data_IF_628070387656
#
_entry.id   IF_628070387656
#
_cell.length_a   1.000
_cell.length_b   1.000
_cell.length_c   1.000
_cell.angle_alpha   90.00
_cell.angle_beta   90.00
_cell.angle_gamma   90.00
#
_symmetry.space_group_name_H-M   'P 1'
#
loop_
_entity.id
_entity.type
_entity.pdbx_description
1 polymer ?
#
# COMPACT_ATOMS: atom_id res chain seq x y z
N UNK A 1 -8.84 -18.81 -24.52
CA UNK A 1 -8.33 -18.55 -23.06
C UNK A 1 -8.83 -16.92 -23.29
N UNK A 2 -8.87 -16.01 -22.47
CA UNK A 2 -8.11 -14.58 -22.87
C UNK A 2 -7.21 -14.09 -21.64
N UNK A 3 -5.91 -13.73 -22.68
CA UNK A 3 -4.22 -13.88 -21.70
C UNK A 3 -4.42 -12.20 -21.30
N UNK A 4 -3.99 -11.91 -19.36
CA UNK A 4 -4.27 -10.96 -19.74
C UNK A 4 -2.71 -10.37 -18.38
N UNK A 5 -2.12 -9.34 -19.23
CA UNK A 5 -0.61 -9.16 -18.74
C UNK A 5 -1.14 -8.42 -17.57
N UNK A 6 -0.37 -8.72 -16.17
CA UNK A 6 -0.06 -8.30 -15.10
C UNK A 6 1.30 -7.62 -14.81
N UNK A 7 1.48 -6.13 -14.06
CA UNK A 7 2.59 -5.76 -13.93
C UNK A 7 2.13 -4.97 -12.12
N UNK A 8 2.87 -5.80 -11.85
CA UNK A 8 2.82 -5.30 -10.11
C UNK A 8 3.44 -4.28 -9.40
N UNK A 9 3.17 -3.73 -8.87
CA UNK A 9 3.97 -1.96 -8.25
C UNK A 9 3.29 -2.40 -6.55
N UNK A 10 4.66 -2.49 -5.68
CA UNK A 10 4.56 -2.86 -4.84
C UNK A 10 4.88 -4.53 -4.33
N UNK A 11 5.31 -5.18 -4.23
CA UNK A 11 5.51 -6.71 -3.64
C UNK A 11 5.66 -6.49 -1.92
N UNK A 12 4.63 -6.00 -1.41
CA UNK A 12 4.41 -5.91 0.33
C UNK A 12 3.97 -6.89 0.50
N UNK A 13 3.00 -6.81 1.67
CA UNK A 13 2.00 -7.82 2.19
C UNK A 13 0.89 -8.08 0.98
N UNK A 14 0.17 -7.17 1.18
CA UNK A 14 -0.89 -7.17 -0.09
C UNK A 14 -0.39 -7.71 -1.77
N UNK A 15 0.70 -7.34 -1.90
CA UNK A 15 1.08 -7.32 -3.30
C UNK A 15 1.85 -9.23 -3.13
N UNK A 16 2.55 -9.42 -2.17
CA UNK A 16 2.75 -11.03 -2.23
C UNK A 16 1.65 -11.76 -2.22
N UNK A 17 0.51 -11.37 -1.28
CA UNK A 17 -0.60 -12.37 -0.98
C UNK A 17 -1.16 -12.58 -2.62
N UNK A 18 -1.49 -11.18 -3.30
CA UNK A 18 -2.28 -11.52 -4.75
C UNK A 18 -0.91 -12.20 -5.61
N UNK A 19 0.20 -12.09 -5.18
CA UNK A 19 1.25 -13.47 -6.13
C UNK A 19 0.60 -14.16 -5.55
N UNK A 20 0.64 -14.88 -4.29
CA UNK A 20 0.28 -15.93 -4.23
C UNK A 20 -1.08 -16.88 -4.76
N UNK A 21 -1.87 -16.13 -4.49
CA UNK A 21 -3.27 -16.18 -4.64
C UNK A 21 -3.45 -16.58 -6.19
N UNK A 22 -2.57 -15.69 -7.28
CA UNK A 22 -2.34 -15.93 -8.65
C UNK A 22 -2.10 -17.59 -8.90
N UNK A 23 -0.97 -17.79 -7.98
CA UNK A 23 -0.69 -18.84 -8.65
C UNK A 23 -1.41 -20.13 -7.88
N UNK A 24 -2.02 -19.89 -6.77
CA UNK A 24 -2.71 -20.73 -5.97
C UNK A 24 -4.30 -21.36 -6.71
N UNK A 25 -4.70 -20.09 -7.57
CA UNK A 25 -5.97 -20.14 -8.37
C UNK A 25 -6.03 -20.29 -9.63
N UNK A 26 -4.75 -20.84 -10.01
CA UNK A 26 -4.29 -20.81 -11.73
C UNK A 26 -5.74 -21.92 -12.22
N UNK A 27 -5.70 -23.01 -11.25
CA UNK A 27 -6.82 -23.60 -12.41
C UNK A 27 -7.92 -23.14 -12.41
N UNK A 28 -8.39 -22.30 -11.39
CA UNK A 28 -9.91 -21.49 -11.02
C UNK A 28 -9.94 -20.23 -12.42
N UNK A 29 -9.21 -19.43 -12.33
CA UNK A 29 -8.87 -18.79 -13.88
C UNK A 29 -8.82 -19.51 -14.99
N UNK A 30 -8.39 -20.65 -14.90
CA UNK A 30 -8.60 -21.29 -16.59
C UNK A 30 -9.91 -21.66 -16.78
N UNK A 31 -10.61 -22.20 -15.82
CA UNK A 31 -12.24 -22.50 -15.88
C UNK A 31 -12.96 -21.60 -16.40
N UNK A 32 -12.50 -19.98 -15.79
CA UNK A 32 -13.51 -18.78 -16.22
C UNK A 32 -13.01 -18.82 -17.50
N UNK A 33 -12.18 -19.50 -18.20
CA UNK A 33 -11.56 -18.71 -19.34
C UNK A 33 -10.26 -17.62 -19.48
N UNK A 34 -9.66 -17.27 -18.28
CA UNK A 34 -8.48 -16.29 -17.83
C UNK A 34 -7.25 -16.98 -17.86
N UNK A 35 -6.19 -16.20 -18.27
CA UNK A 35 -4.56 -16.54 -18.01
C UNK A 35 -4.10 -15.35 -17.50
N UNK A 36 -3.90 -15.01 -16.65
CA UNK A 36 -3.42 -14.07 -15.70
C UNK A 36 -2.20 -14.04 -15.57
N UNK A 37 -0.90 -13.28 -16.58
CA UNK A 37 0.43 -13.44 -16.58
C UNK A 37 1.45 -12.08 -16.01
N UNK A 38 1.63 -13.09 -14.81
CA UNK A 38 2.40 -11.77 -14.25
C UNK A 38 4.06 -11.32 -15.27
N UNK A 39 4.02 -10.16 -15.67
CA UNK A 39 5.04 -10.22 -16.48
C UNK A 39 6.08 -9.16 -15.92
N UNK A 40 5.63 -8.42 -14.99
CA UNK A 40 6.56 -7.86 -13.67
C UNK A 40 6.31 -7.35 -12.61
N UNK A 41 7.11 -7.30 -11.90
CA UNK A 41 6.86 -7.60 -10.29
C UNK A 41 8.22 -6.31 -9.88
N UNK A 42 7.09 -5.23 -8.86
CA UNK A 42 8.34 -3.72 -8.54
C UNK A 42 8.34 -3.96 -6.95
N UNK A 43 9.19 -3.46 -6.57
CA UNK A 43 8.98 -2.67 -4.91
C UNK A 43 10.29 -1.43 -4.86
N UNK A 44 10.24 -1.03 -3.77
CA UNK A 44 10.69 0.27 -3.89
C UNK A 44 12.35 0.29 -4.01
N UNK A 45 12.68 -0.84 -4.73
CA UNK A 45 14.36 -0.92 -4.43
C UNK A 45 14.56 -1.02 -6.53
N UNK A 46 13.73 -2.13 -7.38
CA UNK A 46 13.93 -2.73 -8.47
C UNK A 46 12.35 -3.37 -8.94
N UNK A 47 12.72 -3.29 -10.35
CA UNK A 47 11.96 -4.20 -11.07
C UNK A 47 12.46 -5.43 -11.81
N UNK A 48 11.20 -6.40 -11.67
CA UNK A 48 11.85 -7.66 -12.22
C UNK A 48 10.55 -7.60 -13.67
N UNK A 49 11.04 -7.89 -14.38
CA UNK A 49 10.48 -8.30 -15.73
C UNK A 49 10.65 -9.68 -16.51
N UNK A 50 9.60 -10.24 -17.28
CA UNK A 50 9.76 -11.67 -18.02
C UNK A 50 11.01 -11.12 -19.28
N UNK A 51 11.85 -12.18 -19.74
CA UNK A 51 12.56 -11.82 -20.90
C UNK A 51 11.71 -11.58 -21.89
N UNK A 52 10.57 -12.14 -22.52
CA UNK A 52 9.54 -11.09 -23.25
C UNK A 52 7.87 -10.76 -22.49
N UNK A 53 7.96 -9.50 -22.65
CA UNK A 53 6.91 -9.33 -21.91
C UNK A 53 4.83 -9.68 -22.67
N UNK A 54 5.56 -9.83 -24.15
CA UNK A 54 4.46 -10.13 -25.10
C UNK A 54 3.62 -11.25 -24.96
N UNK A 55 4.65 -12.90 -24.95
CA UNK A 55 4.68 -14.04 -24.73
C UNK A 55 4.83 -14.50 -23.48
N UNK A 56 5.74 -14.12 -22.78
CA UNK A 56 6.26 -14.81 -21.49
C UNK A 56 5.38 -14.14 -20.39
N UNK A 57 6.20 -15.50 -18.83
CA UNK A 57 5.61 -14.54 -18.12
C UNK A 57 6.44 -14.73 -17.07
N UNK A 58 6.94 -14.52 -15.99
CA UNK A 58 7.65 -15.33 -14.42
C UNK A 58 6.75 -16.32 -13.93
N UNK A 59 7.48 -17.18 -14.07
CA UNK A 59 7.24 -18.68 -13.74
C UNK A 59 6.77 -18.71 -12.40
N UNK A 60 5.56 -19.67 -11.70
CA UNK A 60 5.53 -19.55 -10.90
C UNK A 60 6.06 -20.01 -9.03
N UNK A 61 7.00 -20.69 -9.72
CA UNK A 61 7.63 -21.01 -8.77
C UNK A 61 8.87 -19.48 -8.37
N UNK A 62 9.34 -18.97 -9.15
CA UNK A 62 10.04 -17.65 -9.70
C UNK A 62 9.14 -16.63 -8.67
N UNK A 63 8.33 -16.77 -8.75
CA UNK A 63 6.68 -16.12 -8.17
C UNK A 63 6.78 -16.18 -6.58
N UNK A 64 6.44 -17.47 -6.23
CA UNK A 64 6.85 -18.20 -5.20
C UNK A 64 7.86 -17.68 -4.55
N UNK A 65 8.85 -17.58 -4.90
CA UNK A 65 10.95 -17.30 -4.49
C UNK A 65 10.65 -15.63 -4.29
N UNK A 66 9.89 -14.84 -4.90
CA UNK A 66 9.77 -13.40 -4.23
C UNK A 66 9.00 -13.38 -3.34
N UNK A 67 8.05 -14.40 -3.62
CA UNK A 67 7.05 -13.73 -1.98
C UNK A 67 7.49 -14.70 -0.95
N UNK A 68 8.79 -15.34 -0.90
CA UNK A 68 9.49 -15.91 0.00
C UNK A 68 10.96 -14.55 0.72
N UNK A 69 11.51 -14.43 -0.63
CA UNK A 69 12.24 -12.90 -0.36
C UNK A 69 12.11 -11.77 0.38
N UNK A 70 10.59 -12.05 -0.17
CA UNK A 70 10.25 -10.39 0.47
C UNK A 70 9.59 -10.25 1.88
N UNK A 71 9.35 -11.88 2.34
CA UNK A 71 8.60 -12.14 3.68
C UNK A 71 9.57 -12.25 4.60
N UNK A 72 10.96 -11.84 4.01
CA UNK A 72 12.43 -12.08 5.11
C UNK A 72 12.08 -10.35 5.45
N UNK A 73 11.78 -10.17 4.66
CA UNK A 73 12.26 -8.02 4.47
C UNK A 73 13.31 -7.87 3.56
N UNK A 74 13.50 -8.76 2.84
CA UNK A 74 14.54 -8.36 1.97
C UNK A 74 13.98 -7.97 0.43
N UNK A 75 15.03 -7.39 0.06
CA UNK A 75 14.66 -6.34 -1.51
C UNK A 75 14.94 -7.58 -2.43
N UNK A 76 14.34 -7.01 -3.65
CA UNK A 76 14.04 -8.28 -4.83
C UNK A 76 15.73 -7.94 -5.36
N UNK A 77 16.46 -6.99 -5.02
CA UNK A 77 17.86 -6.92 -5.51
C UNK A 77 18.67 -8.06 -5.31
N UNK A 78 17.92 -8.93 -4.20
CA UNK A 78 18.94 -10.36 -3.97
C UNK A 78 18.67 -11.53 -5.09
N UNK A 79 17.43 -11.61 -6.10
CA UNK A 79 17.45 -12.15 -6.86
C UNK A 79 17.93 -11.87 -8.21
N UNK A 80 18.81 -11.05 -8.55
CA UNK A 80 19.55 -10.73 -9.91
C UNK A 80 20.40 -12.30 -9.89
N UNK A 81 20.04 -12.13 -11.19
CA UNK A 81 21.19 -13.63 -11.85
C UNK A 81 20.21 -15.01 -11.34
N UNK A 82 19.11 -15.45 -10.78
CA UNK A 82 18.31 -16.22 -10.46
C UNK A 82 17.31 -16.45 -11.38
N UNK A 83 17.63 -16.74 -12.34
CA UNK A 83 16.52 -16.80 -13.54
C UNK A 83 16.31 -16.33 -15.02
N UNK A 84 15.00 -16.85 -15.47
CA UNK A 84 15.14 -16.26 -16.93
C UNK A 84 13.97 -14.95 -17.10
N UNK A 85 14.60 -13.92 -16.55
CA UNK A 85 13.96 -12.33 -16.23
C UNK A 85 15.04 -11.56 -16.71
N UNK A 86 14.81 -10.16 -16.49
CA UNK A 86 15.21 -9.32 -16.90
C UNK A 86 14.92 -7.85 -15.25
N UNK A 87 16.12 -7.65 -14.94
CA UNK A 87 16.29 -6.97 -13.71
C UNK A 87 16.72 -5.30 -14.22
N UNK A 88 15.70 -4.55 -13.10
CA UNK A 88 15.76 -3.01 -13.34
C UNK A 88 16.22 -2.46 -11.71
N UNK A 89 17.19 -1.42 -12.29
CA UNK A 89 17.50 -0.90 -10.53
C UNK A 89 16.38 0.41 -10.37
N UNK A 90 16.25 1.23 -8.94
CA UNK A 90 15.21 1.68 -8.97
C UNK A 90 15.20 3.18 -9.64
N UNK A 91 16.48 3.30 -10.11
CA UNK A 91 17.06 5.11 -10.93
C UNK A 91 16.00 4.13 -12.57
N UNK A 92 15.69 3.23 -13.02
CA UNK A 92 15.16 2.36 -14.28
C UNK A 92 14.17 1.96 -14.44
N UNK A 93 13.43 1.33 -13.02
CA UNK A 93 12.55 0.88 -12.93
C UNK A 93 11.34 1.37 -13.49
N UNK A 94 10.81 2.55 -13.35
CA UNK A 94 9.98 3.66 -13.78
C UNK A 94 9.71 3.68 -15.13
N UNK A 95 10.69 4.35 -15.85
CA UNK A 95 11.07 4.01 -17.41
C UNK A 95 10.74 3.00 -17.63
N UNK A 96 11.38 1.68 -17.29
CA UNK A 96 10.88 0.39 -17.98
C UNK A 96 9.32 0.07 -17.83
N UNK A 97 9.05 0.02 -16.64
CA UNK A 97 7.44 0.31 -16.58
C UNK A 97 6.25 0.96 -17.40
N UNK A 98 6.89 2.10 -17.77
CA UNK A 98 5.82 2.79 -18.52
C UNK A 98 6.53 2.43 -19.81
N UNK A 99 7.47 1.93 -20.47
CA UNK A 99 7.61 1.31 -21.57
C UNK A 99 6.82 -0.01 -21.89
N UNK A 100 6.48 -1.22 -20.75
CA UNK A 100 5.83 -2.03 -21.02
C UNK A 100 4.04 -1.91 -20.83
N UNK A 101 4.11 -0.39 -20.58
CA UNK A 101 2.82 0.37 -20.36
C UNK A 101 2.40 0.85 -21.75
N UNK A 102 2.77 1.10 -22.43
CA UNK A 102 3.31 1.89 -24.03
C UNK A 102 3.00 0.46 -24.69
N UNK A 103 3.52 -0.29 -24.60
CA UNK A 103 3.51 -1.49 -25.67
C UNK A 103 2.34 -2.51 -25.12
N UNK A 104 1.80 -2.61 -24.27
CA UNK A 104 1.09 -3.64 -23.97
C UNK A 104 -0.21 -3.01 -23.39
N UNK A 105 -0.39 -1.70 -23.74
CA UNK A 105 -1.29 -0.94 -22.66
C UNK A 105 -3.33 -1.32 -24.07
N UNK A 106 -2.75 -0.60 -25.01
CA UNK A 106 -3.85 -0.66 -25.85
C UNK A 106 -3.37 -1.96 -26.90
N UNK A 107 -2.97 -2.90 -27.08
CA UNK A 107 -2.65 -4.33 -27.21
C UNK A 107 -3.32 -5.22 -26.67
N UNK A 108 -2.94 -5.24 -25.42
CA UNK A 108 -3.44 -6.60 -24.85
C UNK A 108 -4.37 -6.18 -23.50
N UNK A 109 -4.25 -5.33 -22.86
CA UNK A 109 -5.12 -4.85 -21.83
C UNK A 109 -4.57 -4.65 -21.03
N UNK A 110 -3.05 -4.00 -21.01
CA UNK A 110 -2.05 -4.49 -19.70
C UNK A 110 -2.91 -4.17 -18.23
N UNK A 111 -2.77 -5.09 -17.00
CA UNK A 111 -3.35 -4.46 -15.60
C UNK A 111 -1.82 -4.08 -15.00
N UNK A 112 -2.19 -2.54 -14.67
CA UNK A 112 -1.19 -2.36 -13.49
C UNK A 112 -1.46 -1.94 -12.26
N UNK A 113 -1.23 -3.40 -11.33
CA UNK A 113 -1.86 -3.05 -9.85
C UNK A 113 -0.92 -2.79 -9.06
N UNK A 114 -1.51 -1.18 -8.20
CA UNK A 114 -0.63 -0.70 -7.52
C UNK A 114 -1.34 -0.98 -6.10
N UNK A 115 -0.27 -2.02 -5.68
CA UNK A 115 -0.39 -2.73 -3.69
C UNK A 115 0.88 -1.75 -3.09
N UNK A 116 1.57 -0.79 -3.77
CA UNK A 116 2.39 0.17 -2.71
C UNK A 116 1.65 0.91 -2.00
N UNK A 117 2.70 2.09 -1.33
CA UNK A 117 1.89 2.69 -0.29
C UNK A 117 2.68 3.82 -0.95
N UNK A 118 3.04 4.53 -1.08
CA UNK A 118 3.81 5.43 -1.92
C UNK A 118 3.29 6.30 -3.01
N UNK A 119 3.27 8.17 -2.76
CA UNK A 119 2.45 8.98 -3.79
C UNK A 119 3.71 8.86 -4.94
N UNK A 120 4.72 8.02 -5.19
CA UNK A 120 5.18 8.42 -6.11
C UNK A 120 4.89 7.44 -7.28
N UNK A 121 4.11 7.07 -7.17
CA UNK A 121 3.57 6.05 -7.94
C UNK A 121 2.30 7.16 -9.09
N UNK A 122 1.79 8.03 -8.55
CA UNK A 122 0.62 8.89 -9.17
C UNK A 122 1.13 9.27 -10.58
N UNK A 123 2.23 9.78 -10.60
CA UNK A 123 2.72 9.86 -11.46
C UNK A 123 3.05 9.12 -12.92
N UNK A 124 3.25 7.85 -12.42
CA UNK A 124 3.11 6.57 -13.00
C UNK A 124 2.15 6.52 -13.79
N UNK A 125 1.33 5.99 -12.58
CA UNK A 125 -0.45 5.85 -13.04
C UNK A 125 -0.91 6.71 -14.08
N UNK A 126 -1.20 7.98 -13.68
CA UNK A 126 -1.64 9.20 -15.03
C UNK A 126 -0.93 8.53 -16.31
N UNK A 127 0.19 8.46 -16.61
CA UNK A 127 0.63 7.83 -17.57
C UNK A 127 0.41 6.68 -18.61
N UNK A 128 0.39 5.53 -17.49
CA UNK A 128 -0.26 4.32 -17.42
C UNK A 128 -1.81 4.20 -18.10
N UNK A 129 -2.32 5.15 -17.35
CA UNK A 129 -4.22 5.43 -18.08
C UNK A 129 -3.94 5.92 -19.75
N UNK A 130 -3.32 6.81 -20.11
CA UNK A 130 -2.94 7.37 -21.05
C UNK A 130 -2.49 6.35 -22.84
N UNK A 131 -1.72 5.04 -21.48
CA UNK A 131 -1.42 4.11 -22.94
C UNK A 131 -2.35 3.58 -22.41
N UNK A 132 -3.61 3.86 -22.17
CA UNK A 132 -4.88 2.63 -22.16
C UNK A 132 -4.98 1.07 -21.29
N UNK A 133 -4.10 1.51 -20.77
CA UNK A 133 -4.06 0.09 -19.50
C UNK A 133 -5.18 -0.12 -18.68
N UNK A 134 -5.14 -0.95 -18.11
CA UNK A 134 -6.39 -1.07 -17.08
C UNK A 134 -5.19 -0.73 -15.55
N UNK A 135 -6.13 -0.41 -14.54
CA UNK A 135 -5.17 0.26 -13.32
C UNK A 135 -5.75 -0.23 -12.17
N UNK A 136 -5.43 -0.75 -11.29
CA UNK A 136 -6.28 -1.80 -10.13
C UNK A 136 -5.38 -1.24 -9.04
N UNK A 137 -6.09 -0.28 -7.95
CA UNK A 137 -5.47 -0.32 -6.58
C UNK A 137 -5.57 -0.46 -5.57
N UNK A 138 -4.82 -0.94 -4.71
CA UNK A 138 -5.02 -1.12 -3.26
C UNK A 138 -4.24 -0.13 -2.44
N UNK A 139 -3.52 0.81 -3.28
CA UNK A 139 -3.49 2.09 -2.41
C UNK A 139 -4.07 3.00 -2.63
N UNK A 140 -4.56 3.92 -1.20
CA UNK A 140 -5.29 4.67 -1.08
C UNK A 140 -4.80 6.24 -1.48
N UNK A 141 -3.58 6.37 -1.42
CA UNK A 141 -2.70 8.08 -1.89
C UNK A 141 -3.13 8.25 -3.12
N UNK A 142 -3.09 7.32 -4.24
CA UNK A 142 -3.28 7.98 -5.57
C UNK A 142 -5.08 8.45 -5.49
N UNK A 143 -6.15 7.99 -4.83
CA UNK A 143 -7.16 8.70 -4.17
C UNK A 143 -7.70 9.74 -3.39
N UNK A 144 -6.16 10.31 -2.85
CA UNK A 144 -6.38 11.49 -1.81
C UNK A 144 -5.45 12.43 -2.40
N UNK A 145 -5.61 12.28 -3.36
CA UNK A 145 -4.13 13.60 -3.83
C UNK A 145 -4.48 14.70 -4.22
N UNK A 146 -4.28 15.42 -4.91
CA UNK A 146 -5.37 16.59 -5.97
C UNK A 146 -6.08 16.45 -6.96
N UNK A 147 -7.55 16.91 -6.65
CA UNK A 147 -8.45 16.84 -7.79
C UNK A 147 -8.12 16.84 -9.17
N UNK A 148 -6.92 17.12 -9.63
CA UNK A 148 -6.53 16.80 -10.86
C UNK A 148 -5.72 15.69 -11.20
N UNK A 149 -5.06 15.52 -10.51
CA UNK A 149 -4.98 13.54 -10.60
C UNK A 149 -5.60 13.09 -10.42
N UNK A 150 -6.91 12.71 -9.18
CA UNK A 150 -7.93 12.51 -9.41
C UNK A 150 -8.71 12.15 -11.18
N UNK A 151 -9.00 13.48 -10.93
CA UNK A 151 -9.60 13.00 -12.19
C UNK A 151 -8.81 12.42 -13.87
N UNK A 152 -7.74 12.85 -13.94
CA UNK A 152 -7.12 12.23 -14.86
C UNK A 152 -6.92 10.80 -14.49
N UNK A 153 -7.04 10.24 -13.25
CA UNK A 153 -6.85 8.70 -13.18
C UNK A 153 -8.71 7.92 -13.32
N UNK A 154 -9.13 9.03 -12.93
CA UNK A 154 -10.85 8.56 -13.40
C UNK A 154 -11.14 8.74 -14.87
N UNK A 155 -10.58 9.54 -15.75
CA UNK A 155 -10.78 9.86 -17.30
C UNK A 155 -11.86 8.64 -17.61
N UNK A 156 -10.98 6.99 -17.20
CA UNK A 156 -11.75 6.52 -17.78
C UNK A 156 -11.96 5.09 -16.92
N UNK A 157 -13.53 5.39 -16.30
CA UNK A 157 -13.69 4.74 -15.38
C UNK A 157 -13.91 3.44 -15.31
N UNK A 158 -14.05 2.53 -16.61
CA UNK A 158 -14.42 1.39 -16.77
C UNK A 158 -12.97 0.25 -16.91
N UNK A 159 -11.60 1.27 -17.15
CA UNK A 159 -10.37 1.01 -16.49
C UNK A 159 -9.82 0.88 -15.30
N UNK A 160 -10.43 1.92 -14.34
CA UNK A 160 -9.63 1.61 -13.05
C UNK A 160 -10.91 0.62 -12.12
N UNK A 161 -10.16 0.84 -11.29
CA UNK A 161 -10.83 -0.64 -10.06
C UNK A 161 -9.66 -0.29 -8.91
N UNK A 162 -10.81 0.01 -7.67
CA UNK A 162 -10.37 0.49 -6.35
C UNK A 162 -10.48 -0.10 -5.02
N UNK A 163 -11.22 -1.50 -5.11
CA UNK A 163 -11.89 -2.04 -4.25
C UNK A 163 -11.52 -2.37 -2.76
N UNK A 164 -10.20 -2.78 -2.88
CA UNK A 164 -9.71 -3.02 -1.89
C UNK A 164 -8.77 -1.51 -1.10
N UNK A 165 -9.18 0.18 -1.45
CA UNK A 165 -8.93 0.92 -0.94
C UNK A 165 -9.73 0.90 0.56
N UNK A 166 -10.76 0.45 0.24
CA UNK A 166 -11.95 0.35 1.74
C UNK A 166 -12.70 -0.67 1.74
N UNK A 167 -12.72 -1.14 2.88
CA UNK A 167 -12.97 -2.23 3.38
C UNK A 167 -12.29 -3.56 3.19
N UNK A 168 -10.90 -2.97 3.05
CA UNK A 168 -10.04 -4.81 2.95
C UNK A 168 -10.73 -5.61 1.83
N UNK A 169 -11.04 -6.54 1.59
CA UNK A 169 -12.12 -7.71 1.04
C UNK A 169 -13.23 -7.35 1.09
N UNK A 170 -13.79 -6.49 1.81
CA UNK A 170 -15.38 -6.55 1.83
C UNK A 170 -15.91 -5.76 -0.12
N UNK A 171 -16.86 -6.18 -0.80
CA UNK A 171 -17.04 -5.53 -1.87
C UNK A 171 -17.77 -4.02 -1.63
N UNK A 172 -17.37 -3.07 -1.03
CA UNK A 172 -17.96 -2.31 -0.69
C UNK A 172 -18.60 -0.93 -1.85
N UNK A 173 -17.26 -0.82 -2.57
CA UNK A 173 -17.45 -0.33 -3.66
C UNK A 173 -18.37 -1.15 -5.01
N UNK A 174 -17.83 -1.99 -5.13
CA UNK A 174 -18.63 -2.95 -5.91
C UNK A 174 -20.44 -2.91 -5.49
N UNK A 175 -20.49 -2.42 -4.74
CA UNK A 175 -21.81 -3.00 -3.97
C UNK A 175 -22.84 -1.24 -3.97
N UNK A 176 -22.23 -0.62 -3.85
CA UNK A 176 -22.30 0.75 -3.70
C UNK A 176 -22.46 1.53 -5.25
N UNK A 177 -21.77 0.74 -6.62
CA UNK A 177 -21.73 0.85 -7.62
C UNK A 177 -23.28 0.51 -8.33
N UNK A 178 -23.08 -0.88 -7.56
CA UNK A 178 -24.66 -1.37 -8.11
C UNK A 178 -25.82 -0.86 -7.44
N UNK A 179 -25.93 -0.81 -6.33
CA UNK A 179 -27.25 0.31 -5.99
C UNK A 179 -27.59 1.48 -7.25
N UNK A 180 -26.59 2.27 -7.20
CA UNK A 180 -26.35 3.62 -7.60
C UNK A 180 -26.81 3.16 -9.31
N UNK A 181 -26.39 2.09 -9.92
CA UNK A 181 -26.68 1.59 -11.22
C UNK A 181 -28.43 1.43 -11.13
N UNK A 182 -28.79 0.89 -10.07
CA UNK A 182 -30.26 0.09 -10.09
C UNK A 182 -31.40 1.82 -10.04
N UNK A 183 -30.99 2.44 -9.51
CA UNK A 183 -31.52 3.69 -9.73
C UNK A 183 -31.86 4.12 -7.98
N UNK A 184 -31.14 3.06 -7.05
CA UNK A 184 -31.72 3.28 -5.96
C UNK A 184 -30.85 4.62 -5.15
N UNK A 185 -31.50 5.48 -4.31
CA UNK A 185 -30.81 6.24 -3.73
C UNK A 185 -30.13 6.13 -2.66
N UNK A 186 -29.06 6.55 -2.43
CA UNK A 186 -28.28 6.43 -1.33
C UNK A 186 -28.58 7.70 0.06
N UNK A 187 -29.23 7.09 1.14
CA UNK A 187 -29.56 8.51 2.09
C UNK A 187 -28.41 8.34 3.23
N UNK A 188 -27.59 7.44 3.39
CA UNK A 188 -26.96 7.81 4.67
C UNK A 188 -25.43 6.08 4.16
N UNK A 189 -24.65 6.10 4.52
CA UNK A 189 -23.58 5.25 4.67
C UNK A 189 -22.65 4.91 6.25
N UNK A 190 -22.90 4.21 6.75
CA UNK A 190 -22.20 4.22 8.21
C UNK A 190 -21.79 3.22 8.25
N UNK A 191 -20.22 3.31 8.93
CA UNK A 191 -18.90 2.47 9.13
C UNK A 191 -17.93 2.83 9.95
N UNK A 192 -17.05 1.80 10.36
CA UNK A 192 -16.02 1.97 11.47
C UNK A 192 -14.83 1.35 9.85
N UNK A 193 -13.92 2.42 9.27
CA UNK A 193 -13.30 2.54 8.73
C UNK A 193 -11.42 2.27 9.21
N UNK A 194 -11.10 1.58 10.22
CA UNK A 194 -10.16 2.01 11.40
C UNK A 194 -10.40 0.51 11.61
N UNK A 195 -9.69 -0.59 11.76
CA UNK A 195 -9.63 -1.88 12.41
C UNK A 195 -8.87 -1.38 13.42
N UNK A 196 -7.49 -0.90 13.42
CA UNK A 196 -6.83 -0.60 14.98
C UNK A 196 -7.75 0.43 15.51
N UNK A 197 -8.17 1.73 15.21
CA UNK A 197 -9.49 2.42 16.08
C UNK A 197 -10.65 1.31 16.35
N UNK A 198 -11.11 0.37 16.15
CA UNK A 198 -12.24 -0.18 16.01
C UNK A 198 -11.50 -1.10 17.31
N UNK A 199 -10.67 -1.50 17.44
CA UNK A 199 -9.84 -2.64 18.21
C UNK A 199 -10.02 -1.83 19.68
N UNK A 200 -8.98 -0.53 19.18
CA UNK A 200 -8.61 -0.13 20.30
C UNK A 200 -10.02 0.31 21.20
N UNK A 201 -11.16 0.89 20.47
CA UNK A 201 -12.38 1.68 20.96
C UNK A 201 -13.04 -0.05 21.81
N UNK A 202 -13.16 -0.74 21.44
CA UNK A 202 -13.85 -1.59 21.97
C UNK A 202 -12.73 -2.40 22.90
N UNK A 203 -11.95 -2.17 22.90
CA UNK A 203 -11.27 -2.76 24.28
C UNK A 203 -11.06 -1.59 25.61
N UNK A 204 -11.70 -0.33 24.52
CA UNK A 204 -12.03 0.70 25.65
C UNK A 204 -13.15 0.57 26.72
N UNK A 205 -13.90 0.35 26.04
CA UNK A 205 -15.44 -0.22 26.15
C UNK A 205 -15.22 -1.05 27.34
N UNK A 206 -14.25 -1.82 27.02
CA UNK A 206 -14.62 -3.03 27.94
C UNK A 206 -13.46 -2.97 29.55
N UNK A 207 -13.33 -1.46 30.05
CA UNK A 207 -12.57 -0.92 30.90
C UNK A 207 -11.44 -1.08 30.97
N UNK A 208 -10.53 -1.41 29.46
CA UNK A 208 -8.92 -1.53 29.88
C UNK A 208 -8.20 -0.30 30.17
N UNK A 209 -7.47 -0.01 29.84
CA UNK A 209 -6.65 0.85 30.21
C UNK A 209 -6.24 1.42 28.74
N UNK A 210 -6.16 2.43 28.19
CA UNK A 210 -5.53 3.25 27.31
C UNK A 210 -3.93 2.49 26.66
N UNK A 211 -3.47 2.81 27.65
CA UNK A 211 -1.77 2.68 27.75
C UNK A 211 -1.38 0.79 27.35
N UNK A 212 -2.48 0.06 27.95
CA UNK A 212 -2.31 -1.33 27.97
C UNK A 212 -3.00 -1.38 26.40
N UNK A 213 -4.22 -1.10 25.99
CA UNK A 213 -4.84 -1.07 24.58
C UNK A 213 -3.49 -1.12 23.73
N UNK A 214 -2.97 0.16 23.46
CA UNK A 214 -1.75 0.35 22.86
C UNK A 214 -0.91 -0.34 22.57
N UNK A 215 -0.35 -0.80 23.68
CA UNK A 215 0.65 -1.92 23.43
C UNK A 215 0.29 -3.26 23.24
N UNK A 216 -0.83 -3.36 24.01
CA UNK A 216 -1.45 -4.68 22.90
C UNK A 216 -1.67 -5.11 21.19
N UNK A 217 -2.30 -3.32 20.63
CA UNK A 217 -2.31 -3.30 19.59
C UNK A 217 -1.04 -3.34 18.75
N UNK A 218 0.10 -2.86 19.47
CA UNK A 218 1.37 -2.92 18.63
C UNK A 218 2.10 -4.54 18.35
N UNK A 219 1.84 -5.11 19.78
CA UNK A 219 2.51 -6.61 20.03
C UNK A 219 1.74 -7.10 19.13
N UNK A 220 -0.09 -7.15 18.97
CA UNK A 220 -0.90 -7.71 17.39
C UNK A 220 -0.56 -7.41 16.28
N UNK A 221 0.40 -6.20 16.37
CA UNK A 221 0.97 -5.87 15.01
C UNK A 221 -0.36 -5.10 14.00
N UNK A 222 -1.28 -4.79 15.11
CA UNK A 222 -2.42 -3.64 14.63
C UNK A 222 -2.31 -2.21 14.43
N UNK A 223 -1.49 -2.15 14.89
CA UNK A 223 -0.32 -0.49 14.52
C UNK A 223 0.26 -0.14 13.56
N UNK A 224 0.18 0.54 12.49
CA UNK A 224 1.86 0.69 11.60
C UNK A 224 3.18 0.75 12.52
N UNK A 225 4.11 0.41 12.00
CA UNK A 225 5.19 0.69 12.45
C UNK A 225 5.66 1.88 12.57
N UNK A 226 6.37 2.34 13.60
CA UNK A 226 6.66 3.81 13.92
C UNK A 226 8.65 3.97 13.25
N UNK A 227 8.43 2.85 12.56
CA UNK A 227 10.10 2.73 11.77
C UNK A 227 10.42 3.65 11.31
N UNK A 228 9.31 4.26 10.29
CA UNK A 228 9.53 5.59 9.78
C UNK A 228 10.21 6.67 10.66
N UNK A 229 9.80 7.14 11.60
CA UNK A 229 10.83 8.03 12.70
C UNK A 229 12.13 7.27 13.00
N UNK A 230 12.81 8.29 12.70
CA UNK A 230 14.18 8.63 13.29
C UNK A 230 14.46 8.10 14.69
N UNK A 231 15.22 7.19 15.34
CA UNK A 231 15.33 6.42 16.23
C UNK A 231 14.99 7.34 17.61
N UNK A 232 15.43 8.69 17.97
CA UNK A 232 15.31 9.57 18.39
C UNK A 232 13.49 9.88 18.42
N UNK A 233 12.88 10.27 17.54
CA UNK A 233 11.74 10.64 17.51
C UNK A 233 10.94 9.39 17.73
N UNK A 234 11.36 8.17 17.27
CA UNK A 234 10.44 7.23 17.83
C UNK A 234 10.39 7.39 19.69
N UNK A 235 11.63 7.02 19.89
CA UNK A 235 11.85 6.82 22.15
C UNK A 235 10.82 7.93 22.64
N UNK A 236 10.93 9.52 21.97
CA UNK A 236 10.08 10.59 22.09
C UNK A 236 8.74 10.50 21.97
N UNK A 237 8.21 9.77 20.82
CA UNK A 237 7.11 9.28 20.90
C UNK A 237 6.00 8.21 21.58
N UNK A 238 7.06 7.20 21.99
CA UNK A 238 7.15 6.42 23.09
C UNK A 238 6.52 6.88 24.94
N UNK A 239 7.32 8.09 24.96
CA UNK A 239 7.66 8.52 26.47
C UNK A 239 6.31 9.11 26.69
N UNK A 240 5.47 9.64 25.42
CA UNK A 240 3.96 9.99 25.24
C UNK A 240 3.14 9.15 25.65
N UNK A 241 3.53 8.00 25.54
CA UNK A 241 2.35 6.94 26.24
C UNK A 241 2.78 6.72 27.87
N UNK A 242 3.75 7.07 28.73
CA UNK A 242 4.04 7.05 29.87
C UNK A 242 3.35 8.28 30.76
N UNK A 243 2.45 9.23 29.66
CA UNK A 243 1.99 10.02 30.54
C UNK A 243 0.25 10.36 30.78
N UNK A 244 0.10 10.65 31.66
CA UNK A 244 -1.63 10.23 31.80
C UNK A 244 -2.66 10.72 30.91
N UNK A 245 -3.22 9.84 30.06
CA UNK A 245 -3.91 10.16 28.91
C UNK A 245 -4.88 11.55 29.04
N UNK A 246 -5.39 12.31 30.20
CA UNK A 246 -6.41 13.24 30.47
C UNK A 246 -5.91 14.44 31.04
N UNK A 247 -4.49 14.45 30.66
CA UNK A 247 -3.88 15.61 31.78
C UNK A 247 -2.84 16.68 29.94
N UNK A 248 -3.26 17.58 29.71
CA UNK A 248 -2.53 18.90 29.37
C UNK A 248 -1.19 18.43 30.00
N UNK A 249 -0.09 18.22 29.33
CA UNK A 249 1.31 18.27 29.66
C UNK A 249 1.91 19.48 29.01
N UNK A 250 2.67 20.49 29.47
CA UNK A 250 3.17 21.36 29.64
C UNK A 250 3.95 21.21 28.23
N UNK A 251 3.92 22.10 26.89
CA UNK A 251 5.24 21.67 26.35
C UNK A 251 6.41 22.32 26.76
N UNK A 252 6.81 23.01 27.80
CA UNK A 252 8.37 23.06 28.23
C UNK A 252 8.69 21.86 28.69
N UNK A 253 7.48 21.29 29.30
CA UNK A 253 8.12 20.38 30.43
C UNK A 253 8.45 19.49 29.34
N UNK A 254 7.75 19.26 28.72
CA UNK A 254 8.31 17.76 27.67
C UNK A 254 9.30 18.04 27.18
N UNK A 255 9.46 19.17 26.20
CA UNK A 255 10.70 19.76 26.12
C UNK A 255 11.91 19.43 26.58
N UNK A 256 12.18 19.86 28.17
CA UNK A 256 13.39 19.83 29.10
C UNK A 256 12.99 18.48 29.75
N UNK A 257 11.56 17.35 29.57
CA UNK A 257 12.18 16.06 29.67
C UNK A 257 13.13 15.49 28.37
N UNK A 258 12.77 15.72 27.07
CA UNK A 258 13.24 15.20 26.22
C UNK A 258 15.23 15.80 26.01
N UNK A 259 15.28 17.03 26.32
CA UNK A 259 16.71 17.19 26.07
C UNK A 259 17.69 16.75 27.65
N UNK A 260 16.79 16.86 28.78
CA UNK A 260 17.38 15.97 29.72
C UNK A 260 17.51 14.41 29.60
N UNK A 261 16.71 13.50 29.12
CA UNK A 261 16.29 11.97 29.40
C UNK A 261 17.65 11.43 27.62
N UNK A 262 17.13 12.53 26.34
CA UNK A 262 17.47 11.66 25.29
C UNK A 262 18.85 12.79 24.73
N UNK A 263 19.18 14.10 25.11
CA UNK A 263 20.17 14.97 24.71
C UNK A 263 19.67 15.49 23.89
N UNK A 264 18.85 15.54 23.80
CA UNK A 264 18.09 16.29 22.10
C UNK A 264 18.20 17.86 22.52
N UNK A 265 18.95 18.84 22.22
CA UNK A 265 18.99 20.00 22.23
C UNK A 265 17.79 21.05 21.94
N UNK A 266 18.71 21.47 20.34
CA UNK A 266 17.77 22.48 19.60
C UNK A 266 16.79 21.42 19.08
N UNK A 267 17.00 20.13 18.58
CA UNK A 267 15.84 19.43 18.05
C UNK A 267 14.74 19.27 18.43
N UNK A 268 14.65 18.66 20.00
CA UNK A 268 13.37 18.77 20.56
C UNK A 268 12.18 19.60 19.98
N UNK A 269 12.58 20.94 19.70
CA UNK A 269 10.93 21.21 19.15
C UNK A 269 10.78 21.00 18.22
N UNK A 270 11.50 21.02 16.95
CA UNK A 270 11.55 20.06 15.42
C UNK A 270 10.85 19.08 15.47
N UNK A 271 11.22 17.76 16.44
CA UNK A 271 10.16 16.81 17.17
C UNK A 271 9.06 16.95 17.38
N UNK A 272 8.90 17.74 18.16
CA UNK A 272 7.54 18.31 18.71
C UNK A 272 6.20 18.37 17.55
N UNK A 273 7.43 19.44 16.77
CA UNK A 273 6.03 20.19 15.58
C UNK A 273 5.96 19.45 14.63
N UNK A 274 7.13 18.12 14.62
CA UNK A 274 6.77 16.49 13.37
C UNK A 274 5.51 15.79 14.06
N UNK A 275 5.57 15.85 15.50
CA UNK A 275 4.28 15.27 15.79
C UNK A 275 3.25 15.48 16.02
N UNK A 276 3.15 17.31 16.14
CA UNK A 276 1.85 17.87 16.33
C UNK A 276 1.08 17.72 14.60
N UNK A 277 2.24 17.99 14.03
CA UNK A 277 2.16 18.07 12.17
C UNK A 277 1.39 16.81 11.93
N UNK A 278 1.34 15.84 12.42
CA UNK A 278 0.65 14.62 12.14
C UNK A 278 -0.31 13.95 12.88
N UNK A 279 -0.75 14.82 13.88
CA UNK A 279 -1.85 14.49 14.49
C UNK A 279 -1.74 13.65 15.33
N UNK A 280 -0.72 13.96 16.27
CA UNK A 280 -0.34 13.21 17.42
C UNK A 280 -0.25 13.46 18.86
N UNK A 281 0.20 15.07 18.99
CA UNK A 281 0.14 15.52 19.86
C UNK A 281 -1.06 17.14 19.98
N UNK A 282 -2.05 17.34 20.48
CA UNK A 282 -2.96 18.22 20.73
C UNK A 282 -2.66 19.46 21.78
#
# INVERSE_FOLDING_TARGET
MKSIPLLLMGCGGVGRQLLQHIVSCRSIHAEQGLILRVVGVCDSKSLLVATDVFTKQLNDSFLMEICRVKSSGSSLSLLNGLGEFQFFANKESTGKALEIAGRLGRTTGLAVVDCSASSETIEVLKQVVDFGCCVVLANKKPLTSSMEDFEKLFSHLRRIRHESTVGAGLPLITSLNRILASGDPIHRIIGSLSGTLGYVMSELEDGKPFSQVVKAAKSLGYTEPVDYFPDKVKECFLDLGSFPENKKIPFDVLINMWVEIHEIDEEAFAIVIELSNKNRIV
#
